data_IF_932498579919
#
_entry.id   IF_932498579919
#
_cell.length_a   1.000
_cell.length_b   1.000
_cell.length_c   1.000
_cell.angle_alpha   90.00
_cell.angle_beta   90.00
_cell.angle_gamma   90.00
#
_symmetry.space_group_name_H-M   'P 1'
#
loop_
_entity.id
_entity.type
_entity.pdbx_description
1 polymer ?
#
# COMPACT_ATOMS: atom_id res chain seq x y z
N UNK A 1 -20.76 -11.25 13.80
CA UNK A 1 -20.12 -10.28 15.06
C UNK A 1 -18.46 -10.46 14.68
N UNK A 2 -18.02 -9.26 13.86
CA UNK A 2 -16.64 -8.82 13.30
C UNK A 2 -16.29 -8.90 14.36
N UNK A 3 -15.05 -9.70 14.84
CA UNK A 3 -13.81 -8.74 15.65
C UNK A 3 -13.68 -7.20 15.26
N UNK A 4 -13.59 -6.76 16.28
CA UNK A 4 -12.57 -5.64 16.16
C UNK A 4 -11.65 -5.45 16.04
N UNK A 5 -10.57 -5.16 14.92
CA UNK A 5 -9.15 -5.04 14.30
C UNK A 5 -8.86 -3.93 14.90
N UNK A 6 -9.50 -3.74 16.42
CA UNK A 6 -8.79 -1.74 16.98
C UNK A 6 -7.30 -2.41 17.52
N UNK A 7 -7.04 -3.23 17.77
CA UNK A 7 -5.86 -3.42 18.72
C UNK A 7 -4.99 -3.61 17.62
N UNK A 8 -3.40 -2.35 18.00
CA UNK A 8 -2.48 -2.25 17.40
C UNK A 8 -1.80 -4.21 17.02
N UNK A 9 -2.00 -4.50 18.01
CA UNK A 9 -1.11 -6.29 18.01
C UNK A 9 -2.17 -7.15 16.63
N UNK A 10 -3.18 -7.37 16.23
CA UNK A 10 -4.38 -7.76 15.35
C UNK A 10 -3.95 -6.93 14.13
N UNK A 11 -3.74 -5.93 13.57
CA UNK A 11 -3.06 -5.60 12.51
C UNK A 11 -1.36 -5.50 12.32
N UNK A 12 -0.73 -5.79 13.11
CA UNK A 12 0.81 -6.15 12.97
C UNK A 12 0.64 -7.43 12.73
N UNK A 13 -0.19 -8.40 13.17
CA UNK A 13 -0.18 -9.66 12.87
C UNK A 13 -0.73 -10.02 11.67
N UNK A 14 -1.81 -9.35 10.92
CA UNK A 14 -2.37 -9.48 9.36
C UNK A 14 -1.47 -8.42 8.84
N UNK A 15 -1.15 -7.18 8.53
CA UNK A 15 -0.40 -6.53 7.71
C UNK A 15 1.11 -7.68 7.39
N UNK A 16 1.61 -7.38 8.15
CA UNK A 16 3.28 -8.20 8.51
C UNK A 16 3.14 -9.66 8.25
N UNK A 17 3.02 -10.29 10.16
CA UNK A 17 3.04 -11.60 9.90
C UNK A 17 2.52 -13.01 8.55
N UNK A 18 1.69 -12.32 8.34
CA UNK A 18 0.88 -12.81 7.64
C UNK A 18 0.80 -12.72 6.16
N UNK A 19 1.52 -11.28 5.95
CA UNK A 19 1.72 -10.85 4.50
C UNK A 19 1.03 -10.16 3.62
N UNK A 20 -0.28 -9.91 4.42
CA UNK A 20 -1.55 -9.21 3.96
C UNK A 20 -1.05 -7.65 3.83
N UNK A 21 -1.57 -6.81 3.38
CA UNK A 21 -1.53 -5.24 2.40
C UNK A 21 -2.01 -4.58 3.10
N UNK A 22 -2.16 -3.15 3.66
CA UNK A 22 -3.12 -2.23 3.72
C UNK A 22 -4.63 -1.88 2.55
N UNK A 23 -4.35 -2.89 1.66
CA UNK A 23 -5.30 -2.77 0.75
C UNK A 23 -6.21 -4.16 1.40
N UNK A 24 -6.09 -5.33 1.76
CA UNK A 24 -6.70 -6.16 2.03
C UNK A 24 -7.34 -5.84 3.76
N UNK A 25 -6.73 -5.30 4.63
CA UNK A 25 -7.03 -4.38 5.24
C UNK A 25 -8.43 -3.48 5.08
N UNK A 26 -8.19 -3.04 4.32
CA UNK A 26 -9.42 -2.03 3.89
C UNK A 26 -10.57 -2.32 3.39
N UNK A 27 -10.50 -4.10 2.56
CA UNK A 27 -11.70 -4.35 2.12
C UNK A 27 -11.93 -5.36 3.06
N UNK A 28 -11.28 -5.12 4.65
CA UNK A 28 -12.09 -5.67 5.45
C UNK A 28 -13.27 -4.91 6.14
N UNK A 29 -13.94 -4.06 5.59
CA UNK A 29 -14.78 -2.95 6.01
C UNK A 29 -14.51 -2.58 7.41
N UNK A 30 -13.18 -1.67 7.39
CA UNK A 30 -12.88 -1.11 9.23
C UNK A 30 -13.68 -0.45 8.64
N UNK A 31 -14.57 0.29 10.17
CA UNK A 31 -15.61 1.74 10.40
C UNK A 31 -15.09 2.64 10.48
N UNK A 32 -13.53 2.66 11.12
CA UNK A 32 -12.44 3.67 11.09
C UNK A 32 -11.02 3.71 10.46
N UNK A 33 -11.01 4.52 10.53
CA UNK A 33 -9.08 4.16 10.21
C UNK A 33 -8.39 4.21 11.18
N UNK A 34 -7.40 2.92 11.70
CA UNK A 34 -6.73 3.29 12.61
C UNK A 34 -5.70 3.93 13.04
N UNK A 35 -5.96 4.24 13.85
CA UNK A 35 -4.75 5.83 14.50
C UNK A 35 -3.49 6.05 14.19
N UNK A 36 -2.85 4.76 13.81
CA UNK A 36 -1.62 4.83 13.26
C UNK A 36 -1.46 5.46 11.60
N UNK A 37 -2.61 5.01 11.07
CA UNK A 37 -2.15 5.68 9.85
C UNK A 37 -2.90 6.50 9.30
N UNK A 38 -2.94 7.72 10.62
CA UNK A 38 -3.80 8.97 10.62
C UNK A 38 -2.40 10.08 10.55
N UNK A 39 -2.44 10.52 9.54
CA UNK A 39 -0.90 11.71 8.85
C UNK A 39 -0.93 12.38 9.65
N UNK A 40 -0.12 13.15 10.42
CA UNK A 40 -0.13 15.11 11.31
C UNK A 40 -0.25 15.95 10.03
N UNK A 41 -0.76 17.08 10.38
CA UNK A 41 -1.33 17.96 9.97
C UNK A 41 0.01 18.40 9.04
N UNK A 42 1.14 18.76 9.47
CA UNK A 42 2.45 19.28 8.76
C UNK A 42 2.76 18.27 7.76
N UNK A 43 1.91 16.77 7.91
CA UNK A 43 2.79 16.25 6.38
C UNK A 43 1.70 16.37 5.30
N UNK A 44 0.53 16.91 5.55
CA UNK A 44 -0.26 16.84 4.65
C UNK A 44 0.57 17.78 3.15
N UNK A 45 0.03 17.02 2.10
CA UNK A 45 0.35 17.46 1.00
C UNK A 45 -0.22 18.63 0.84
N UNK A 46 0.29 19.85 0.16
CA UNK A 46 -0.15 20.82 -0.42
C UNK A 46 -0.71 20.40 -1.85
N UNK A 47 -1.94 20.71 -1.75
CA UNK A 47 -2.64 20.80 -3.15
C UNK A 47 -2.30 21.67 -4.03
N UNK A 48 -1.85 22.94 -3.59
CA UNK A 48 -1.37 23.94 -4.25
C UNK A 48 -0.61 24.21 -5.30
N UNK A 49 0.48 22.98 -5.01
CA UNK A 49 1.67 22.74 -5.62
C UNK A 49 1.71 20.99 -6.93
N UNK A 50 0.46 21.74 -7.81
CA UNK A 50 0.71 20.15 -8.55
C UNK A 50 1.14 20.92 -10.16
N UNK A 51 1.81 20.42 -10.62
CA UNK A 51 2.55 20.68 -11.93
C UNK A 51 1.84 20.12 -13.15
N UNK A 52 0.74 20.81 -13.82
CA UNK A 52 0.45 20.52 -15.06
C UNK A 52 1.46 20.37 -16.46
N UNK A 53 1.20 19.87 -17.68
CA UNK A 53 2.21 20.21 -18.65
C UNK A 53 3.26 19.85 -18.49
N UNK A 54 3.47 18.91 -17.58
CA UNK A 54 4.91 18.48 -17.53
C UNK A 54 5.50 18.07 -18.61
N UNK A 55 4.94 18.05 -19.68
CA UNK A 55 5.60 17.33 -21.28
C UNK A 55 5.58 15.36 -21.19
N UNK A 56 5.24 14.78 -20.23
CA UNK A 56 5.17 13.55 -20.02
C UNK A 56 3.67 12.81 -20.76
N UNK A 57 3.67 12.12 -21.74
CA UNK A 57 2.47 11.80 -22.31
C UNK A 57 1.08 11.24 -21.59
N UNK A 58 0.01 11.43 -21.94
CA UNK A 58 -0.84 10.55 -20.82
C UNK A 58 -1.04 9.35 -21.06
N UNK A 59 -0.54 8.98 -22.14
CA UNK A 59 -0.72 7.55 -22.05
C UNK A 59 0.30 6.82 -21.43
N UNK A 60 1.63 7.32 -21.15
CA UNK A 60 2.53 6.42 -20.32
C UNK A 60 1.86 6.65 -18.80
N UNK A 61 1.53 7.81 -18.65
CA UNK A 61 0.58 7.66 -17.29
C UNK A 61 -0.27 6.56 -17.16
N UNK A 62 -0.94 6.35 -17.92
CA UNK A 62 -2.22 5.36 -18.05
C UNK A 62 -1.53 3.83 -18.07
N UNK A 63 -0.16 3.83 -18.93
CA UNK A 63 0.15 2.96 -18.43
C UNK A 63 1.14 2.19 -17.41
N UNK A 64 1.56 3.15 -16.97
CA UNK A 64 2.07 3.13 -15.30
C UNK A 64 1.07 2.96 -14.44
N UNK A 65 0.19 3.25 -14.48
CA UNK A 65 -1.61 3.20 -13.12
C UNK A 65 -1.62 2.08 -14.26
N UNK A 66 -1.90 1.44 -15.10
CA UNK A 66 -2.34 0.07 -15.43
C UNK A 66 -1.38 -1.53 -15.31
N UNK A 67 -0.45 -1.31 -15.07
CA UNK A 67 0.52 -1.76 -14.70
C UNK A 67 0.77 -2.22 -13.14
N UNK A 68 0.99 -0.96 -12.16
CA UNK A 68 0.74 -0.56 -11.18
C UNK A 68 -0.15 -1.62 -10.55
N UNK A 69 -1.58 -1.20 -10.92
CA UNK A 69 -2.80 -2.08 -10.65
C UNK A 69 -3.12 -3.57 -10.85
N UNK A 70 -2.42 -4.01 -12.22
CA UNK A 70 -1.87 -5.51 -12.37
C UNK A 70 -1.20 -6.25 -11.74
N UNK A 71 -0.18 -5.25 -10.94
CA UNK A 71 0.85 -6.23 -9.70
C UNK A 71 -0.03 -6.38 -8.94
N UNK A 72 -0.76 -5.15 -7.95
CA UNK A 72 -1.22 -5.19 -6.58
C UNK A 72 -2.78 -6.55 -6.50
N UNK A 73 -2.71 -6.55 -7.88
CA UNK A 73 -4.17 -7.89 -8.11
C UNK A 73 -3.40 -8.93 -7.70
N UNK A 74 -2.26 -9.29 -8.06
CA UNK A 74 -1.36 -10.41 -8.09
C UNK A 74 -1.74 -11.25 -6.63
N UNK A 75 -1.97 -12.37 -6.26
CA UNK A 75 -2.18 -13.29 -5.57
C UNK A 75 -1.06 -12.72 -4.01
N UNK A 76 -0.95 -12.92 -3.12
CA UNK A 76 -0.51 -12.20 -1.80
C UNK A 76 1.58 -13.40 -2.42
N UNK A 77 1.07 -14.36 -2.30
CA UNK A 77 2.46 -15.49 -2.60
C UNK A 77 3.29 -15.28 -3.87
N UNK A 78 2.56 -14.47 -4.79
CA UNK A 78 3.41 -14.05 -5.80
C UNK A 78 4.48 -12.76 -5.64
N UNK A 79 3.80 -11.78 -4.84
CA UNK A 79 4.50 -10.54 -4.38
C UNK A 79 5.52 -10.84 -2.96
N UNK A 80 5.05 -11.71 -2.45
CA UNK A 80 6.03 -12.09 -1.60
C UNK A 80 7.61 -12.50 -1.92
N UNK A 81 7.80 -12.91 -3.44
CA UNK A 81 9.05 -13.15 -3.84
C UNK A 81 9.80 -11.69 -4.31
N UNK A 82 9.01 -10.60 -3.63
CA UNK A 82 9.76 -9.75 -4.05
C UNK A 82 10.06 -8.64 -2.98
N UNK A 83 9.94 -9.52 -1.62
CA UNK A 83 10.16 -8.66 -0.05
C UNK A 83 12.35 -8.72 -0.13
N UNK A 84 11.96 -8.08 0.99
CA UNK A 84 13.68 -7.80 1.46
C UNK A 84 14.41 -9.41 1.62
N UNK A 85 13.67 -10.25 1.99
CA UNK A 85 14.31 -11.76 2.25
C UNK A 85 14.35 -12.22 1.14
N UNK A 86 13.34 -12.31 -0.06
CA UNK A 86 13.14 -13.35 -0.92
C UNK A 86 13.76 -12.54 -2.64
N UNK A 87 14.15 -11.64 -2.54
CA UNK A 87 14.06 -10.90 -3.38
C UNK A 87 15.56 -10.58 -4.23
N UNK A 88 15.95 -11.20 -5.67
CA UNK A 88 17.24 -12.17 -6.04
C UNK A 88 17.92 -10.87 -5.89
N UNK A 89 17.11 -9.35 -6.33
CA UNK A 89 17.96 -8.29 -6.71
C UNK A 89 18.12 -7.56 -5.48
N UNK A 90 19.06 -6.68 -4.60
CA UNK A 90 19.07 -5.80 -3.34
C UNK A 90 18.47 -4.89 -3.85
N UNK A 91 18.19 -3.81 -5.37
CA UNK A 91 17.52 -2.20 -5.47
C UNK A 91 15.80 -2.75 -5.55
N UNK A 92 15.24 -4.30 -5.46
CA UNK A 92 13.81 -4.18 -5.09
C UNK A 92 13.24 -4.79 -4.38
N UNK A 93 12.17 -3.92 -3.85
CA UNK A 93 11.74 -4.13 -2.53
C UNK A 93 10.33 -4.09 -2.42
N UNK A 94 9.29 -5.09 -2.27
CA UNK A 94 8.49 -4.69 -1.62
C UNK A 94 8.04 -4.80 -0.36
N UNK A 95 7.14 -3.55 -0.53
CA UNK A 95 7.04 -3.51 1.10
C UNK A 95 5.42 -2.97 1.85
N UNK A 96 5.55 -3.21 2.80
CA UNK A 96 3.77 -3.18 3.51
C UNK A 96 4.28 -1.87 4.54
N UNK A 97 3.67 -0.50 3.99
CA UNK A 97 3.83 0.45 5.16
C UNK A 97 3.23 0.12 6.49
N UNK A 98 4.43 0.90 7.67
CA UNK A 98 3.79 0.68 9.04
C UNK A 98 3.58 1.90 9.47
#
# INVERSE_FOLDING_TARGET
MVPAMSELWDIMDFVVRKGNIVKDLSEKGLETVPKQYVQPMEEKLDMNNVVINHGVPIESLDKVEERARQFFRLPAEAKMKYTKENSPICNMRYVSCY
#
